data_IF_643695904468
#
_entry.id   IF_643695904468
#
_cell.length_a   1.000
_cell.length_b   1.000
_cell.length_c   1.000
_cell.angle_alpha   90.00
_cell.angle_beta   90.00
_cell.angle_gamma   90.00
#
_symmetry.space_group_name_H-M   'P 1'
#
loop_
_entity.id
_entity.type
_entity.pdbx_description
1 polymer ?
#
# COMPACT_ATOMS: atom_id res chain seq x y z
N UNK A 1 2.82 -23.00 4.36
CA UNK A 1 3.85 -22.31 4.30
C UNK A 1 3.37 -21.01 4.49
N UNK A 2 4.00 -19.89 5.31
CA UNK A 2 3.83 -18.67 4.95
C UNK A 2 4.25 -18.02 3.86
N UNK A 3 3.68 -17.42 2.86
CA UNK A 3 3.84 -17.09 1.86
C UNK A 3 3.93 -14.96 2.65
N UNK A 4 4.92 -14.25 1.96
CA UNK A 4 4.64 -13.07 2.42
C UNK A 4 3.70 -12.79 1.22
N UNK A 5 2.97 -11.32 2.53
CA UNK A 5 1.56 -10.42 1.68
C UNK A 5 2.47 -9.38 1.84
N UNK A 6 2.56 -8.85 0.34
CA UNK A 6 2.78 -7.63 -0.27
C UNK A 6 1.57 -6.72 -0.18
N UNK A 7 2.05 -5.23 0.27
CA UNK A 7 1.43 -4.72 0.91
C UNK A 7 1.44 -3.41 -1.16
N UNK A 8 0.68 -2.44 -1.25
CA UNK A 8 -0.06 -1.83 -2.64
C UNK A 8 1.94 -1.11 -2.95
N UNK A 9 2.55 -0.70 -1.81
CA UNK A 9 3.53 0.19 -1.98
C UNK A 9 4.95 -0.58 -2.25
N UNK A 10 4.71 -2.10 -2.28
CA UNK A 10 6.07 -3.00 -2.94
C UNK A 10 5.58 -2.95 -4.12
N UNK A 11 4.06 -2.92 -4.47
CA UNK A 11 4.21 -2.58 -6.29
C UNK A 11 4.48 -1.25 -7.01
N UNK A 12 3.96 -0.60 -6.10
CA UNK A 12 4.06 0.66 -6.44
C UNK A 12 5.86 0.91 -6.57
N UNK A 13 6.65 0.24 -6.09
CA UNK A 13 7.82 0.72 -6.07
C UNK A 13 8.69 0.10 -7.13
N UNK A 14 7.98 -0.70 -7.60
CA UNK A 14 8.56 -0.84 -9.21
C UNK A 14 8.51 0.50 -10.13
N UNK A 15 7.64 0.99 -9.90
CA UNK A 15 7.60 2.29 -11.14
C UNK A 15 8.47 3.56 -10.84
N UNK A 16 9.01 3.13 -9.73
CA UNK A 16 9.93 4.61 -9.19
C UNK A 16 12.00 3.75 -9.81
N UNK A 17 12.82 4.54 -9.81
CA UNK A 17 13.78 4.08 -10.00
C UNK A 17 14.88 3.88 -8.42
N UNK A 18 15.79 3.29 -8.82
CA UNK A 18 17.00 2.70 -7.83
C UNK A 18 16.31 1.78 -6.83
N UNK A 19 17.21 1.96 -5.42
CA UNK A 19 17.39 0.44 -4.65
C UNK A 19 15.85 0.09 -4.23
N UNK A 20 14.97 0.64 -3.94
CA UNK A 20 13.49 0.25 -3.44
C UNK A 20 12.35 -1.05 -4.53
N UNK A 21 13.40 -0.22 -6.30
CA UNK A 21 12.16 -0.66 -7.40
C UNK A 21 13.18 -2.14 -7.12
N UNK A 22 14.54 -1.87 -7.45
CA UNK A 22 15.79 -3.57 -7.19
C UNK A 22 15.16 -4.12 -5.60
N UNK A 23 14.64 -4.07 -5.02
CA UNK A 23 14.45 -4.68 -3.88
C UNK A 23 13.20 -5.33 -3.90
N UNK A 24 11.85 -4.24 -4.53
CA UNK A 24 10.68 -4.77 -4.86
C UNK A 24 10.79 -6.14 -6.33
N UNK A 25 11.35 -5.77 -7.07
CA UNK A 25 11.75 -6.77 -8.03
C UNK A 25 11.82 -8.17 -7.64
N UNK A 26 13.23 -7.79 -6.71
CA UNK A 26 13.42 -9.37 -6.19
C UNK A 26 12.22 -10.01 -5.17
N UNK A 27 11.64 -8.99 -4.41
CA UNK A 27 11.07 -9.53 -3.89
C UNK A 27 9.52 -10.48 -4.50
N UNK A 28 9.19 -9.51 -5.55
CA UNK A 28 8.15 -10.11 -6.29
C UNK A 28 8.47 -11.12 -7.18
N UNK A 29 9.64 -11.37 -7.87
CA UNK A 29 10.49 -12.75 -8.29
C UNK A 29 10.18 -14.16 -7.22
N UNK A 30 10.53 -13.87 -5.99
CA UNK A 30 10.23 -14.87 -5.32
C UNK A 30 8.60 -15.18 -5.24
N UNK A 31 7.88 -14.40 -5.73
CA UNK A 31 5.95 -14.70 -5.59
C UNK A 31 6.21 -14.40 -3.74
N UNK A 32 4.54 -14.54 -3.63
CA UNK A 32 3.75 -14.22 -2.46
C UNK A 32 2.48 -14.02 -2.44
N UNK A 33 1.61 -13.23 -1.59
CA UNK A 33 0.34 -12.72 -1.96
C UNK A 33 0.33 -11.38 -1.59
N UNK A 34 -1.13 -11.33 -2.43
CA UNK A 34 -1.60 -9.99 -2.58
C UNK A 34 -3.37 -9.91 -2.62
N UNK A 35 -3.93 -9.21 -1.89
CA UNK A 35 -5.59 -9.27 -2.43
C UNK A 35 -5.90 -8.31 -3.42
N UNK A 36 -7.16 -8.61 -3.48
CA UNK A 36 -7.83 -8.24 -4.95
C UNK A 36 -7.85 -6.24 -4.03
N UNK A 37 -7.68 -5.88 -2.80
CA UNK A 37 -7.94 -5.00 -2.38
C UNK A 37 -6.61 -4.11 -2.79
N UNK A 38 -5.44 -4.29 -2.36
CA UNK A 38 -4.30 -4.50 -3.11
C UNK A 38 -4.18 -3.89 -4.29
N UNK A 39 -4.58 -5.10 -5.49
CA UNK A 39 -4.48 -5.07 -6.57
C UNK A 39 -5.40 -3.55 -7.38
N UNK A 40 -6.43 -3.10 -6.56
CA UNK A 40 -7.51 -1.97 -6.50
C UNK A 40 -6.53 -0.77 -6.35
N UNK A 41 -6.13 -1.09 -5.51
CA UNK A 41 -5.34 0.45 -4.88
C UNK A 41 -4.40 0.71 -6.18
N UNK A 42 -3.47 0.07 -6.06
CA UNK A 42 -2.50 -0.07 -7.57
C UNK A 42 -3.04 0.51 -8.84
N UNK A 43 -4.46 -0.48 -8.89
CA UNK A 43 -4.61 -0.04 -10.45
C UNK A 43 -4.58 1.71 -10.48
N UNK A 44 -5.64 2.39 -8.92
CA UNK A 44 -6.07 3.95 -8.59
C UNK A 44 -4.51 4.53 -9.37
N UNK A 45 -3.15 4.56 -8.45
CA UNK A 45 -2.23 4.78 -8.85
C UNK A 45 -1.48 4.99 -9.62
N UNK A 46 -1.58 3.54 -10.52
CA UNK A 46 -1.02 3.66 -11.98
C UNK A 46 -1.74 4.50 -12.68
N UNK A 47 -3.05 4.73 -12.89
CA UNK A 47 -3.65 5.80 -13.70
C UNK A 47 -3.69 7.23 -13.34
N UNK A 48 -4.11 7.55 -11.98
CA UNK A 48 -3.80 8.58 -11.23
C UNK A 48 -2.82 9.64 -10.93
N UNK A 49 -1.06 8.69 -11.00
CA UNK A 49 -0.03 8.77 -10.31
C UNK A 49 1.28 8.46 -11.25
N UNK A 50 1.07 7.59 -12.07
CA UNK A 50 1.83 7.21 -12.94
C UNK A 50 1.51 7.52 -14.25
N UNK A 51 0.57 7.71 -14.40
CA UNK A 51 -0.33 8.55 -15.51
C UNK A 51 -0.53 7.32 -16.68
N UNK A 52 0.11 5.91 -16.30
CA UNK A 52 -0.32 5.02 -16.96
C UNK A 52 -2.11 5.14 -18.12
N UNK A 53 -2.10 4.64 -19.46
CA UNK A 53 -3.44 4.00 -19.65
C UNK A 53 -4.07 2.77 -18.96
N UNK A 54 -5.48 2.71 -19.35
CA UNK A 54 -5.86 1.80 -18.75
C UNK A 54 -5.38 0.29 -19.20
N UNK A 55 -5.01 0.23 -20.53
CA UNK A 55 -4.46 -0.98 -21.02
C UNK A 55 -2.77 -1.49 -20.43
N UNK A 56 -2.36 -0.09 -19.91
CA UNK A 56 -0.84 -0.09 -19.68
C UNK A 56 -0.90 -0.33 -18.13
N UNK A 57 -2.21 0.16 -17.59
CA UNK A 57 -2.10 -0.42 -16.00
C UNK A 57 -2.97 -1.62 -15.91
N UNK A 58 -3.43 -2.15 -16.97
CA UNK A 58 -4.16 -3.56 -17.35
C UNK A 58 -2.77 -5.04 -17.11
N UNK A 59 -1.99 -4.42 -18.24
CA UNK A 59 -0.92 -5.44 -18.32
C UNK A 59 0.01 -5.69 -17.50
N UNK A 60 0.54 -4.47 -16.59
CA UNK A 60 1.06 -4.13 -15.42
C UNK A 60 0.62 -5.40 -14.14
N UNK A 61 -0.30 -4.72 -13.84
CA UNK A 61 -1.38 -5.72 -12.93
C UNK A 61 -1.33 -7.52 -13.40
N UNK A 62 -1.53 -7.58 -14.30
CA UNK A 62 -1.25 -8.49 -15.20
C UNK A 62 -0.40 -9.58 -14.83
N UNK A 63 0.77 -9.05 -14.88
CA UNK A 63 1.90 -9.18 -14.31
C UNK A 63 2.13 -9.75 -13.22
N UNK A 64 1.32 -9.36 -12.35
CA UNK A 64 1.67 -9.09 -10.32
C UNK A 64 0.98 -10.33 -9.95
N UNK A 65 -0.69 -10.32 -10.89
CA UNK A 65 -0.88 -11.66 -10.67
C UNK A 65 -0.92 -12.90 -11.23
N UNK A 66 0.35 -12.78 -11.97
CA UNK A 66 0.88 -13.71 -12.17
C UNK A 66 2.10 -14.26 -11.16
N UNK A 67 2.83 -13.60 -10.93
CA UNK A 67 4.36 -13.88 -9.95
C UNK A 67 3.25 -14.13 -8.22
N UNK A 68 2.16 -13.19 -8.15
CA UNK A 68 1.41 -13.57 -6.88
C UNK A 68 0.18 -14.41 -6.82
N UNK A 69 -0.13 -15.22 -5.80
CA UNK A 69 -1.50 -15.71 -5.15
C UNK A 69 -1.98 -14.29 -5.13
N UNK A 70 -3.81 -13.76 -5.80
CA UNK A 70 -4.25 -13.25 -5.15
C UNK A 70 -5.51 -13.95 -4.06
N UNK A 71 -6.17 -13.48 -3.07
CA UNK A 71 -6.83 -13.32 -2.15
C UNK A 71 -7.95 -12.33 -2.04
N UNK A 72 -8.79 -12.97 -2.06
CA UNK A 72 -10.25 -12.02 -2.04
C UNK A 72 -10.35 -11.50 -0.45
N UNK A 73 -11.00 -10.06 -0.05
CA UNK A 73 -11.39 -9.34 0.85
C UNK A 73 -12.18 -10.15 1.41
N UNK A 74 -12.86 -10.36 2.53
CA UNK A 74 -13.77 -10.89 2.96
C UNK A 74 -14.45 -9.40 4.29
N UNK A 75 -15.54 -10.18 4.84
CA UNK A 75 -16.26 -8.94 5.87
C UNK A 75 -15.42 -9.45 7.11
N UNK A 76 -14.75 -10.85 7.52
CA UNK A 76 -14.81 -11.21 8.45
C UNK A 76 -13.27 -10.76 8.60
N UNK A 77 -12.35 -10.76 7.66
CA UNK A 77 -11.12 -10.02 7.62
C UNK A 77 -11.44 -8.44 8.37
N UNK A 78 -12.20 -7.66 8.31
CA UNK A 78 -12.33 -6.53 8.89
C UNK A 78 -12.60 -6.67 10.13
N UNK A 79 -12.79 -7.52 10.75
CA UNK A 79 -13.55 -8.08 12.30
C UNK A 79 -12.17 -8.09 13.38
N UNK A 80 -11.38 -8.58 12.04
CA UNK A 80 -10.31 -9.48 12.76
C UNK A 80 -10.00 -8.14 14.62
N UNK A 81 -9.66 -7.96 15.05
CA UNK A 81 -9.43 -7.26 16.55
C UNK A 81 -7.84 -6.41 16.15
N UNK A 82 -7.57 -5.13 16.84
CA UNK A 82 -6.30 -4.71 16.59
C UNK A 82 -5.27 -5.56 17.66
N UNK A 83 -4.20 -5.82 17.10
CA UNK A 83 -3.59 -6.78 17.68
C UNK A 83 -3.72 -5.61 19.29
N UNK A 84 -3.70 -5.92 20.27
CA UNK A 84 -3.43 -5.57 21.57
C UNK A 84 -2.09 -4.94 21.60
N UNK A 85 -2.14 -3.48 22.13
CA UNK A 85 -0.90 -2.85 22.52
C UNK A 85 -0.36 -3.11 23.86
N UNK A 86 0.55 -4.14 23.77
CA UNK A 86 0.74 -4.71 24.38
C UNK A 86 1.72 -3.96 25.62
N UNK A 87 2.64 -3.47 25.08
CA UNK A 87 2.76 -2.17 26.10
C UNK A 87 2.08 -0.49 25.64
N UNK A 88 1.43 -0.10 26.75
CA UNK A 88 0.76 1.21 26.11
C UNK A 88 1.71 2.82 26.75
N UNK A 89 2.89 2.30 27.45
CA UNK A 89 3.78 3.23 27.45
C UNK A 89 4.78 2.81 25.70
N UNK A 90 5.11 2.06 25.38
CA UNK A 90 5.64 1.22 24.39
C UNK A 90 5.00 1.09 23.13
N UNK A 91 3.99 1.92 22.91
CA UNK A 91 3.23 1.58 21.34
C UNK A 91 4.18 0.93 20.44
N UNK A 92 3.90 0.06 19.74
CA UNK A 92 4.68 -0.82 18.44
C UNK A 92 4.86 0.48 17.20
N UNK A 93 6.33 0.50 17.13
CA UNK A 93 6.69 2.30 16.50
C UNK A 93 6.34 2.16 15.37
N UNK A 94 4.89 2.65 14.46
CA UNK A 94 4.43 3.50 13.41
C UNK A 94 5.91 3.78 12.92
N UNK A 95 6.55 3.68 11.44
CA UNK A 95 7.03 4.49 11.47
C UNK A 95 6.63 5.50 11.27
N UNK A 96 6.98 7.04 11.49
CA UNK A 96 6.19 8.21 11.12
C UNK A 96 6.03 8.58 10.02
N UNK A 97 4.67 8.05 9.31
CA UNK A 97 4.28 8.81 8.42
C UNK A 97 3.95 10.06 8.39
N UNK A 98 3.56 10.96 9.40
CA UNK A 98 3.61 11.96 9.69
C UNK A 98 4.61 12.64 9.95
N UNK A 99 5.01 12.99 9.02
CA UNK A 99 6.15 14.32 9.64
C UNK A 99 5.31 15.46 8.97
N UNK A 100 5.70 16.73 10.12
CA UNK A 100 5.07 17.70 10.05
C UNK A 100 4.53 18.65 8.76
N UNK A 101 5.12 18.14 7.57
CA UNK A 101 4.82 18.13 6.45
C UNK A 101 4.19 17.01 5.73
N UNK A 102 3.76 16.39 6.16
CA UNK A 102 2.93 15.51 5.46
C UNK A 102 1.91 15.95 4.95
N UNK A 103 1.06 15.75 4.11
CA UNK A 103 -0.45 15.98 3.21
C UNK A 103 -1.56 15.98 4.20
N UNK A 104 -1.56 15.04 4.71
CA UNK A 104 -2.45 14.90 5.84
C UNK A 104 -2.55 15.70 6.92
N UNK A 105 -1.28 15.71 7.68
CA UNK A 105 -1.21 16.70 8.59
C UNK A 105 -1.29 17.98 7.90
N UNK A 106 -1.49 18.35 7.19
CA UNK A 106 -1.30 19.76 6.57
C UNK A 106 -2.82 19.89 6.05
N UNK A 107 -3.58 18.92 5.79
CA UNK A 107 -5.23 19.12 5.64
C UNK A 107 -5.74 19.31 6.60
N UNK A 108 -5.38 18.30 7.47
CA UNK A 108 -6.26 18.46 9.06
C UNK A 108 -6.26 20.43 9.57
N UNK A 109 -4.91 20.31 9.51
CA UNK A 109 -4.36 22.17 10.24
C UNK A 109 -5.27 23.10 8.83
N UNK A 110 -5.12 22.86 7.99
CA UNK A 110 -6.22 23.65 6.95
C UNK A 110 -7.80 23.62 7.35
N UNK A 111 -8.48 22.51 7.34
CA UNK A 111 -9.66 22.03 7.64
C UNK A 111 -10.00 22.78 8.83
N UNK A 112 -8.98 22.56 10.08
CA UNK A 112 -9.15 23.49 11.18
C UNK A 112 -9.59 24.70 11.34
N UNK A 113 -8.27 25.06 10.20
CA UNK A 113 -8.35 27.01 10.52
C UNK A 113 -9.60 27.21 9.58
N UNK A 114 -9.82 26.67 9.04
CA UNK A 114 -11.28 27.33 7.72
C UNK A 114 -12.35 27.26 8.70
N UNK A 115 -12.36 26.24 9.58
CA UNK A 115 -13.51 25.77 10.74
C UNK A 115 -14.15 26.74 11.44
N UNK A 116 -12.78 27.69 11.62
CA UNK A 116 -13.13 28.36 13.03
C UNK A 116 -12.74 29.77 12.47
N UNK A 117 -13.28 30.05 11.12
CA UNK A 117 -13.62 31.32 10.43
C UNK A 117 -14.79 31.44 10.27
#
# INVERSE_FOLDING_TARGET
>A
MRADFFDTNIILSLLDDGPKAEIAESLLAEGGMVSVQVLNEALVNCIRKARMSWHEAGDFLAGIRQLCQTTDLTAEIHDIPFPAVLNPKKPPIRPKRHSSNSIATLRRILTVTLARR
#
